data_IF_806981184401
#
_entry.id   IF_806981184401
#
_cell.length_a   1.000
_cell.length_b   1.000
_cell.length_c   1.000
_cell.angle_alpha   90.00
_cell.angle_beta   90.00
_cell.angle_gamma   90.00
#
_symmetry.space_group_name_H-M   'P 1'
#
loop_
_entity.id
_entity.type
_entity.pdbx_description
1 polymer ?
#
# COMPACT_ATOMS: atom_id res chain seq x y z
N UNK A 1 -39.51 -42.63 -13.73
CA UNK A 1 -39.26 -41.73 -14.58
C UNK A 1 -39.48 -39.73 -13.59
N UNK A 2 -38.98 -39.19 -13.70
CA UNK A 2 -39.16 -38.23 -12.79
C UNK A 2 -39.14 -37.53 -13.08
N UNK A 3 -40.48 -36.92 -13.27
CA UNK A 3 -41.53 -35.97 -13.66
C UNK A 3 -41.11 -34.09 -13.18
N UNK A 4 -39.42 -33.25 -13.66
CA UNK A 4 -39.63 -32.55 -13.27
C UNK A 4 -40.84 -31.55 -14.30
N UNK A 5 -41.79 -31.13 -13.52
CA UNK A 5 -42.51 -30.12 -14.56
C UNK A 5 -42.09 -29.05 -14.78
N UNK A 6 -42.49 -28.90 -16.10
CA UNK A 6 -42.32 -27.49 -16.99
C UNK A 6 -42.03 -26.27 -15.87
N UNK A 7 -43.01 -26.64 -15.21
CA UNK A 7 -43.30 -25.43 -14.02
C UNK A 7 -42.40 -25.09 -12.91
N UNK A 8 -41.93 -26.00 -12.42
CA UNK A 8 -41.01 -26.49 -11.53
C UNK A 8 -39.80 -25.57 -12.08
N UNK A 9 -39.12 -26.53 -12.73
CA UNK A 9 -38.13 -26.02 -13.69
C UNK A 9 -37.90 -24.48 -13.71
N UNK A 10 -39.13 -24.25 -13.90
CA UNK A 10 -39.05 -22.38 -15.05
C UNK A 10 -39.37 -21.94 -13.46
N UNK A 11 -39.94 -21.98 -12.36
CA UNK A 11 -40.24 -21.23 -10.77
C UNK A 11 -38.44 -21.66 -9.85
N UNK A 12 -37.73 -22.64 -10.15
CA UNK A 12 -36.06 -22.78 -10.16
C UNK A 12 -35.65 -21.89 -10.58
N UNK A 13 -35.85 -21.70 -11.80
CA UNK A 13 -34.49 -21.06 -12.58
C UNK A 13 -34.86 -19.64 -12.36
N UNK A 14 -36.25 -19.31 -12.30
CA UNK A 14 -36.88 -17.80 -11.81
C UNK A 14 -36.14 -17.28 -10.28
N UNK A 15 -36.20 -18.46 -9.55
CA UNK A 15 -35.81 -17.86 -8.16
C UNK A 15 -34.55 -17.89 -8.34
N UNK A 16 -33.53 -18.92 -9.08
CA UNK A 16 -32.22 -18.67 -9.36
C UNK A 16 -31.96 -17.06 -9.44
N UNK A 17 -32.39 -17.11 -10.67
CA UNK A 17 -31.70 -15.49 -11.57
C UNK A 17 -32.29 -14.54 -10.50
N UNK A 18 -33.45 -13.81 -9.50
CA UNK A 18 -33.59 -13.16 -8.36
C UNK A 18 -33.05 -13.50 -7.08
N UNK A 19 -31.88 -14.49 -7.10
CA UNK A 19 -31.01 -14.54 -6.25
C UNK A 19 -29.40 -13.89 -6.61
N UNK A 20 -29.14 -13.51 -7.89
CA UNK A 20 -28.19 -13.04 -8.37
C UNK A 20 -27.47 -11.33 -7.61
N UNK A 21 -28.68 -10.60 -7.36
CA UNK A 21 -28.00 -9.78 -6.81
C UNK A 21 -27.94 -8.67 -5.91
N UNK A 22 -28.04 -9.39 -5.01
CA UNK A 22 -26.84 -8.86 -3.38
C UNK A 22 -25.35 -9.01 -3.48
N UNK A 23 -24.59 -8.81 -3.77
CA UNK A 23 -23.34 -8.50 -3.60
C UNK A 23 -23.08 -7.08 -3.60
N UNK A 24 -23.15 -6.46 -2.22
CA UNK A 24 -23.13 -5.10 -1.53
C UNK A 24 -21.26 -5.15 -1.61
N UNK A 25 -20.46 -4.67 -2.32
CA UNK A 25 -18.80 -4.67 -2.11
C UNK A 25 -18.66 -3.18 -1.63
N UNK A 26 -17.78 -3.47 -1.21
CA UNK A 26 -16.99 -2.37 -0.35
C UNK A 26 -15.91 -1.78 -1.33
N UNK A 27 -16.26 -0.46 -1.51
CA UNK A 27 -15.09 0.72 -2.69
C UNK A 27 -13.90 -0.09 -2.04
N UNK A 28 -13.45 -0.24 -2.74
CA UNK A 28 -11.46 -0.55 -2.88
C UNK A 28 -10.52 0.46 -3.85
N UNK A 29 -9.82 1.73 -3.47
CA UNK A 29 -8.80 2.32 -4.74
C UNK A 29 -7.57 1.61 -3.76
N UNK A 30 -6.62 1.69 -4.36
CA UNK A 30 -5.26 1.90 -4.65
C UNK A 30 -4.38 3.19 -4.41
N UNK A 31 -3.55 3.59 -4.22
CA UNK A 31 -2.66 4.66 -4.53
C UNK A 31 -1.41 4.72 -3.77
N UNK A 32 -0.36 5.34 -4.48
CA UNK A 32 0.91 5.62 -3.58
C UNK A 32 0.69 6.52 -2.60
N UNK A 33 1.49 6.63 -1.77
CA UNK A 33 2.21 7.00 -0.53
C UNK A 33 2.87 8.62 -1.33
N UNK A 34 2.75 9.39 -0.16
CA UNK A 34 3.01 10.92 -0.93
C UNK A 34 2.38 11.66 -1.54
N UNK A 35 1.40 11.35 -2.34
CA UNK A 35 0.57 11.97 -2.79
C UNK A 35 0.63 13.75 -2.16
N UNK A 36 0.57 14.11 -2.87
CA UNK A 36 0.23 15.96 -2.58
C UNK A 36 -1.40 15.88 -1.89
N UNK A 37 -1.41 16.84 -1.04
CA UNK A 37 -2.97 17.53 -0.77
C UNK A 37 -3.48 17.89 -1.99
N UNK A 38 -4.91 17.39 -2.03
CA UNK A 38 -5.50 17.79 -2.98
C UNK A 38 -5.79 16.86 -4.35
N UNK A 39 -4.68 15.88 -4.33
CA UNK A 39 -4.67 14.43 -5.27
C UNK A 39 -5.75 14.16 -5.23
N UNK A 40 -5.98 13.34 -6.23
CA UNK A 40 -7.40 12.42 -6.83
C UNK A 40 -7.19 10.95 -6.36
N UNK A 41 -7.89 10.23 -5.57
CA UNK A 41 -7.34 9.14 -4.80
C UNK A 41 -8.65 8.03 -6.15
N UNK A 42 -9.57 8.68 -6.16
CA UNK A 42 -10.97 7.85 -6.86
C UNK A 42 -12.37 8.72 -6.73
N UNK A 43 -13.20 8.42 -7.44
CA UNK A 43 -14.56 9.39 -7.52
C UNK A 43 -15.61 8.45 -7.34
N UNK A 44 -15.41 9.18 -6.34
CA UNK A 44 -16.93 8.53 -5.15
C UNK A 44 -18.74 8.42 -5.88
N UNK A 45 -18.49 9.37 -6.94
CA UNK A 45 -20.09 9.53 -6.83
C UNK A 45 -20.15 8.75 -8.31
N UNK A 46 -19.54 8.23 -8.98
CA UNK A 46 -19.12 7.38 -10.21
C UNK A 46 -19.58 6.43 -9.69
N UNK A 47 -18.40 5.65 -8.56
CA UNK A 47 -18.37 4.25 -7.91
C UNK A 47 -19.96 3.60 -7.15
N UNK A 48 -20.01 4.98 -6.29
CA UNK A 48 -22.21 5.03 -5.57
C UNK A 48 -22.57 4.80 -6.77
N UNK A 49 -22.42 5.49 -8.28
CA UNK A 49 -23.69 5.19 -9.53
C UNK A 49 -24.86 6.47 -8.01
N UNK A 50 -23.91 7.66 -7.77
CA UNK A 50 -24.44 8.61 -7.24
C UNK A 50 -24.38 9.94 -8.16
N UNK A 51 -25.80 11.04 -8.45
CA UNK A 51 -24.91 12.11 -9.16
C UNK A 51 -24.38 12.74 -7.98
N UNK A 52 -23.80 14.27 -8.85
CA UNK A 52 -22.29 14.99 -8.18
C UNK A 52 -23.25 15.85 -7.57
N UNK A 53 -24.36 16.23 -8.01
CA UNK A 53 -25.61 17.08 -7.02
C UNK A 53 -25.80 16.22 -5.59
N UNK A 54 -25.80 15.21 -5.55
CA UNK A 54 -26.62 14.79 -4.65
C UNK A 54 -25.64 14.63 -3.27
N UNK A 55 -24.46 14.65 -3.68
CA UNK A 55 -23.01 14.60 -2.35
C UNK A 55 -22.98 16.15 -1.77
N UNK A 56 -23.74 16.86 -2.41
CA UNK A 56 -23.84 18.52 -2.07
C UNK A 56 -24.71 18.24 -0.99
N UNK A 57 -26.02 18.08 -1.57
CA UNK A 57 -27.70 17.97 -1.09
C UNK A 57 -27.25 17.13 0.38
N UNK A 58 -27.02 15.80 0.10
CA UNK A 58 -27.41 15.50 1.48
C UNK A 58 -25.76 15.08 2.00
N UNK A 59 -24.80 16.24 2.07
CA UNK A 59 -23.86 16.54 3.42
C UNK A 59 -22.65 15.37 3.06
N UNK A 60 -22.17 14.55 2.07
CA UNK A 60 -21.44 13.79 1.84
C UNK A 60 -20.37 14.01 3.05
N UNK A 61 -19.81 12.81 3.47
CA UNK A 61 -18.53 13.67 4.27
C UNK A 61 -17.60 12.07 4.34
N UNK A 62 -16.35 12.11 4.39
CA UNK A 62 -15.75 10.87 5.19
C UNK A 62 -15.75 10.89 6.97
N UNK A 63 -15.95 9.48 7.31
CA UNK A 63 -15.89 9.34 8.53
C UNK A 63 -14.52 8.48 8.97
N UNK A 64 -14.11 8.44 9.66
CA UNK A 64 -12.46 7.45 10.17
C UNK A 64 -12.82 7.30 11.32
N UNK A 65 -12.73 6.18 11.45
CA UNK A 65 -12.98 4.86 12.35
C UNK A 65 -12.12 5.16 13.49
N UNK A 66 -12.39 5.87 14.88
CA UNK A 66 -10.49 6.22 15.70
C UNK A 66 -9.85 6.68 16.15
N UNK A 67 -10.21 7.74 14.74
CA UNK A 67 -8.89 8.77 14.70
C UNK A 67 -9.82 10.13 14.82
N UNK A 68 -9.52 10.97 14.74
CA UNK A 68 -9.58 12.76 15.07
C UNK A 68 -8.99 13.18 13.81
N UNK A 69 -8.14 12.60 13.35
CA UNK A 69 -6.80 13.04 11.73
C UNK A 69 -7.79 12.48 10.77
N UNK A 70 -8.13 13.34 9.69
CA UNK A 70 -8.64 13.64 8.18
C UNK A 70 -7.63 13.72 7.35
N UNK A 71 -7.56 12.66 6.77
CA UNK A 71 -6.36 12.46 5.82
C UNK A 71 -7.31 11.87 4.58
N UNK A 72 -8.35 12.24 4.00
CA UNK A 72 -9.29 12.44 3.16
C UNK A 72 -10.47 13.23 3.21
N UNK A 73 -10.65 14.01 2.15
CA UNK A 73 -11.96 14.77 2.03
C UNK A 73 -12.66 14.26 0.81
N UNK A 74 -13.67 14.97 0.45
CA UNK A 74 -14.87 14.50 -1.06
C UNK A 74 -15.33 15.95 -1.72
N UNK A 75 -14.59 16.00 -2.58
CA UNK A 75 -14.56 17.31 -3.33
C UNK A 75 -16.15 16.66 -3.50
N UNK A 76 -17.20 17.69 -3.42
CA UNK A 76 -18.79 17.63 -3.56
C UNK A 76 -18.79 18.13 -5.86
N UNK A 77 -17.93 18.84 -5.95
CA UNK A 77 -18.41 19.86 -7.02
C UNK A 77 -18.05 18.56 -8.16
N UNK A 78 -17.27 17.52 -8.33
CA UNK A 78 -17.15 16.76 -9.45
C UNK A 78 -17.41 15.00 -8.64
N UNK A 79 -17.15 14.73 -7.03
CA UNK A 79 -17.34 13.84 -6.89
C UNK A 79 -15.66 12.28 -6.50
N UNK A 80 -14.77 13.60 -6.56
CA UNK A 80 -13.74 12.89 -5.85
C UNK A 80 -13.15 12.55 -4.78
N UNK A 81 -12.57 11.80 -4.47
CA UNK A 81 -11.95 11.51 -2.71
C UNK A 81 -10.56 12.25 -3.22
N UNK A 82 -9.91 13.01 -2.32
CA UNK A 82 -8.93 13.73 -2.31
C UNK A 82 -8.18 13.50 -0.83
N UNK A 83 -6.85 13.75 -1.11
CA UNK A 83 -6.07 13.94 -0.03
C UNK A 83 -5.85 14.90 0.65
N UNK A 84 -6.34 15.09 2.03
CA UNK A 84 -6.53 16.42 2.88
C UNK A 84 -5.22 16.67 3.46
N UNK A 85 -4.11 15.74 3.76
CA UNK A 85 -2.97 15.50 4.24
C UNK A 85 -2.46 14.22 4.16
N UNK A 86 -0.53 14.70 4.18
CA UNK A 86 -0.20 13.89 3.75
C UNK A 86 0.28 12.38 4.48
N UNK A 87 0.28 11.52 3.56
CA UNK A 87 -0.03 10.16 3.81
C UNK A 87 1.47 9.95 4.05
N UNK A 88 2.11 9.14 5.21
CA UNK A 88 3.22 8.28 5.30
C UNK A 88 2.90 7.00 5.79
N UNK A 89 3.23 5.80 4.85
CA UNK A 89 2.98 4.36 5.44
C UNK A 89 3.40 4.47 6.86
N UNK A 90 4.70 4.53 7.07
CA UNK A 90 5.40 4.36 8.20
C UNK A 90 4.88 4.18 9.71
N UNK A 91 4.27 5.84 9.63
CA UNK A 91 3.10 6.52 10.58
C UNK A 91 2.38 5.84 10.86
N UNK A 92 1.15 5.54 9.65
CA UNK A 92 0.27 4.76 9.77
C UNK A 92 -0.09 3.59 9.97
N UNK A 93 1.11 2.73 9.02
CA UNK A 93 0.53 1.07 9.32
C UNK A 93 2.03 0.83 10.05
N UNK A 94 3.27 1.39 9.98
CA UNK A 94 4.31 0.64 10.65
C UNK A 94 4.92 -0.08 9.16
N UNK A 95 5.53 -1.65 9.83
CA UNK A 95 6.38 -2.39 9.37
C UNK A 95 5.33 -3.61 8.60
N UNK A 96 3.79 -3.24 8.34
CA UNK A 96 3.15 -3.93 8.17
C UNK A 96 2.71 -4.31 6.37
N UNK A 97 2.79 -5.56 6.48
CA UNK A 97 2.71 -5.95 4.95
C UNK A 97 1.24 -5.57 4.27
N UNK A 98 0.24 -5.09 4.45
CA UNK A 98 -0.65 -4.15 4.16
C UNK A 98 -0.72 -2.67 4.87
N UNK A 99 -1.15 -1.86 4.00
CA UNK A 99 -1.56 -0.88 4.49
C UNK A 99 -2.89 -0.37 4.12
N UNK A 100 -3.83 -0.83 4.72
CA UNK A 100 -5.53 -0.58 4.31
C UNK A 100 -6.15 0.44 5.55
N UNK A 101 -6.20 1.96 4.82
CA UNK A 101 -7.13 2.79 5.55
C UNK A 101 -8.59 2.54 5.42
N UNK A 102 -9.12 2.24 6.71
CA UNK A 102 -10.79 1.93 6.81
C UNK A 102 -11.05 3.15 6.76
N UNK A 103 -12.09 3.84 5.65
CA UNK A 103 -13.00 4.56 5.50
C UNK A 103 -14.39 4.61 5.61
N UNK A 104 -15.31 5.20 6.09
CA UNK A 104 -16.71 5.34 6.13
C UNK A 104 -17.35 7.23 5.25
N UNK A 105 -17.98 6.68 4.05
CA UNK A 105 -18.78 7.70 3.27
C UNK A 105 -20.35 7.80 4.00
N UNK A 106 -20.48 8.84 5.14
CA UNK A 106 -21.42 9.13 5.35
C UNK A 106 -22.55 9.91 4.24
N UNK A 107 -23.61 9.65 4.41
CA UNK A 107 -24.58 10.75 3.35
C UNK A 107 -26.22 10.76 4.32
N UNK A 108 -26.80 12.03 4.69
CA UNK A 108 -27.94 12.32 5.57
C UNK A 108 -28.65 12.19 4.35
N UNK A 109 -29.71 11.90 5.20
CA UNK A 109 -31.32 12.08 4.80
C UNK A 109 -31.61 11.38 3.54
N UNK A 110 -31.75 10.09 2.84
CA UNK A 110 -31.79 9.18 4.75
C UNK A 110 -29.96 8.76 4.50
N UNK A 111 -29.96 8.76 6.32
CA UNK A 111 -28.74 8.28 6.75
C UNK A 111 -28.34 6.83 5.78
N UNK A 112 -26.98 7.12 4.60
CA UNK A 112 -26.79 6.00 4.08
C UNK A 112 -24.81 5.71 4.52
N UNK A 113 -24.23 5.09 4.81
CA UNK A 113 -22.85 4.54 4.90
C UNK A 113 -22.06 3.61 3.96
N UNK A 114 -21.49 4.22 3.62
CA UNK A 114 -20.55 3.24 2.90
C UNK A 114 -19.38 3.25 3.08
N UNK A 115 -18.31 1.65 3.09
CA UNK A 115 -17.14 1.15 3.59
C UNK A 115 -16.41 1.84 2.17
N UNK A 116 -15.13 2.52 2.51
CA UNK A 116 -14.18 2.40 1.42
C UNK A 116 -12.58 1.91 2.52
N UNK A 117 -12.03 1.20 1.63
CA UNK A 117 -11.07 0.63 1.73
C UNK A 117 -9.48 1.22 1.02
N UNK A 118 -8.99 1.84 1.82
CA UNK A 118 -7.96 2.60 0.91
C UNK A 118 -6.57 1.72 1.48
N UNK A 119 -6.49 1.31 0.10
CA UNK A 119 -4.77 0.38 0.12
C UNK A 119 -3.72 1.56 -0.08
N UNK A 120 -3.04 1.86 0.59
CA UNK A 120 -1.54 2.69 0.39
C UNK A 120 -0.67 1.86 0.21
N UNK A 121 -0.02 2.33 -1.20
CA UNK A 121 1.39 1.63 -1.61
C UNK A 121 2.65 2.36 -1.73
N UNK A 122 3.20 1.49 -1.09
CA UNK A 122 4.57 1.93 -0.51
C UNK A 122 5.24 2.16 -1.73
N UNK A 123 6.11 3.50 -1.45
CA UNK A 123 6.81 4.30 -2.63
C UNK A 123 8.23 3.66 -1.84
N UNK A 124 9.24 3.38 -2.58
CA UNK A 124 10.38 3.50 -2.59
C UNK A 124 11.18 4.53 -1.98
N UNK A 125 10.78 5.41 -1.14
CA UNK A 125 11.50 6.49 -0.74
C UNK A 125 12.38 6.86 0.32
N UNK A 126 12.63 5.21 0.66
CA UNK A 126 13.87 5.24 1.58
C UNK A 126 14.86 4.79 1.33
N UNK A 127 16.46 5.06 1.33
CA UNK A 127 17.53 4.41 0.60
C UNK A 127 17.98 3.53 1.69
N UNK A 128 18.58 2.30 1.94
CA UNK A 128 19.31 1.66 2.33
C UNK A 128 20.09 2.29 2.92
N UNK A 129 20.32 2.18 4.52
CA UNK A 129 20.98 2.98 5.20
C UNK A 129 21.76 1.63 5.78
N UNK A 130 23.12 2.09 6.32
CA UNK A 130 24.21 1.56 7.19
C UNK A 130 24.24 1.38 8.30
N UNK A 131 24.20 0.74 9.55
CA UNK A 131 24.71 1.69 10.88
C UNK A 131 25.72 2.43 10.92
N UNK A 132 27.13 2.53 9.93
CA UNK A 132 27.92 3.11 10.31
C UNK A 132 28.29 4.01 8.80
N UNK A 133 28.39 4.86 8.79
CA UNK A 133 28.97 6.18 7.46
C UNK A 133 30.11 5.11 6.77
N UNK A 134 30.71 4.74 7.78
CA UNK A 134 32.20 3.91 7.19
C UNK A 134 32.70 2.64 8.09
N UNK A 135 32.95 1.89 7.44
CA UNK A 135 32.51 0.48 7.50
C UNK A 135 34.63 0.42 7.14
N UNK A 136 35.24 -0.22 8.59
CA UNK A 136 36.83 -0.39 8.60
C UNK A 136 36.55 -1.72 8.45
N UNK A 137 37.03 -2.67 7.77
CA UNK A 137 37.96 -4.06 7.39
C UNK A 137 39.53 -3.95 7.54
N UNK A 138 39.43 -5.10 8.76
CA UNK A 138 40.80 -5.42 8.62
C UNK A 138 41.26 -6.86 8.22
N UNK A 139 42.18 -6.62 7.22
CA UNK A 139 42.71 -8.24 6.32
C UNK A 139 43.84 -8.25 6.59
N UNK A 140 44.30 -9.54 6.92
CA UNK A 140 45.48 -9.78 6.99
C UNK A 140 46.14 -10.22 5.84
N UNK A 141 47.34 -9.86 5.41
CA UNK A 141 47.85 -10.10 4.09
C UNK A 141 48.22 -11.52 3.82
N UNK A 142 47.96 -12.10 5.06
CA UNK A 142 48.14 -13.99 4.64
C UNK A 142 46.59 -14.35 4.54
N UNK A 143 45.68 -14.12 4.05
CA UNK A 143 44.28 -14.39 3.79
C UNK A 143 44.24 -15.35 2.75
N UNK A 144 43.71 -16.13 2.58
CA UNK A 144 43.29 -16.93 1.44
C UNK A 144 42.73 -16.25 0.25
N UNK A 145 43.27 -16.84 -0.97
CA UNK A 145 42.83 -16.45 -1.91
C UNK A 145 41.43 -17.03 -2.01
N UNK A 146 40.23 -16.40 -2.44
CA UNK A 146 38.69 -16.24 -2.13
C UNK A 146 38.57 -16.63 -1.17
N UNK A 147 39.28 -15.95 0.11
CA UNK A 147 38.26 -15.39 1.54
C UNK A 147 37.16 -14.63 1.40
N UNK A 148 36.73 -14.93 2.16
CA UNK A 148 34.86 -13.66 2.21
C UNK A 148 35.12 -13.19 3.06
N UNK A 149 35.19 -11.90 3.74
CA UNK A 149 34.33 -10.74 4.76
C UNK A 149 33.65 -10.50 4.40
N UNK A 150 32.59 -10.52 5.78
CA UNK A 150 31.29 -10.39 6.02
C UNK A 150 31.34 -9.16 6.27
N UNK A 151 30.29 -8.03 5.40
CA UNK A 151 29.83 -6.50 6.52
C UNK A 151 28.34 -6.84 6.83
N UNK A 152 28.26 -5.46 7.71
CA UNK A 152 26.68 -5.50 8.32
C UNK A 152 26.37 -5.30 6.93
N UNK A 153 24.47 -5.85 6.79
CA UNK A 153 23.72 -5.80 6.10
C UNK A 153 23.40 -4.21 6.12
N UNK A 154 23.07 -3.84 5.72
CA UNK A 154 21.95 -2.06 5.56
C UNK A 154 20.45 -2.80 5.47
N UNK A 155 20.17 -1.84 6.60
CA UNK A 155 18.09 -1.49 6.70
C UNK A 155 18.12 -0.57 5.89
N UNK A 156 16.78 -1.05 5.28
CA UNK A 156 15.66 -0.35 4.51
C UNK A 156 14.55 -0.32 5.39
N UNK A 157 13.86 0.52 5.89
CA UNK A 157 12.35 1.27 6.57
C UNK A 157 11.09 0.54 5.59
N UNK A 158 11.10 0.38 3.92
CA UNK A 158 10.33 -0.26 3.08
C UNK A 158 9.80 -1.13 2.89
N UNK A 159 8.85 -1.75 3.19
CA UNK A 159 8.29 -2.99 3.47
C UNK A 159 8.44 -3.96 1.94
N UNK A 160 8.06 -2.84 1.09
CA UNK A 160 8.05 -4.07 -0.50
C UNK A 160 9.83 -3.72 -1.08
N UNK A 161 10.77 -3.80 -0.50
CA UNK A 161 11.63 -4.36 -1.05
C UNK A 161 11.41 -5.53 -2.94
N UNK A 162 11.26 -4.25 -4.26
CA UNK A 162 11.26 -4.81 -5.44
C UNK A 162 12.82 -5.78 -5.58
N UNK A 163 12.81 -6.87 -6.24
CA UNK A 163 13.86 -7.75 -6.62
C UNK A 163 15.13 -6.81 -6.62
N UNK A 164 15.41 -5.79 -6.81
CA UNK A 164 16.66 -5.40 -7.07
C UNK A 164 17.18 -4.11 -5.78
N UNK A 165 16.06 -3.70 -4.50
CA UNK A 165 16.09 -3.40 -3.54
C UNK A 165 16.48 -4.02 -2.36
N UNK A 166 15.65 -5.32 -2.27
CA UNK A 166 16.15 -6.37 -1.36
C UNK A 166 17.59 -7.43 -1.30
N UNK A 167 17.91 -7.20 -2.90
CA UNK A 167 19.10 -7.82 -3.01
C UNK A 167 20.18 -6.78 -2.36
N UNK A 168 20.31 -6.45 -1.49
CA UNK A 168 21.42 -5.46 -1.18
C UNK A 168 22.49 -6.14 -0.12
N UNK A 169 22.63 -7.39 -0.79
CA UNK A 169 24.30 -8.34 -0.83
C UNK A 169 24.59 -8.48 0.52
N UNK A 170 25.06 -9.61 1.57
CA UNK A 170 26.11 -9.89 1.88
C UNK A 170 27.23 -9.32 0.89
N UNK A 171 27.84 -8.27 0.79
CA UNK A 171 28.76 -8.10 -0.06
C UNK A 171 30.13 -8.28 0.26
N UNK A 172 30.39 -9.93 0.02
CA UNK A 172 31.69 -10.72 0.14
C UNK A 172 32.26 -9.67 -0.78
N UNK A 173 33.53 -8.69 -0.30
CA UNK A 173 34.13 -8.21 -0.86
C UNK A 173 35.53 -9.28 -1.42
N UNK A 174 35.37 -9.52 -2.73
CA UNK A 174 36.16 -9.99 -3.80
C UNK A 174 36.86 -9.07 -4.27
N UNK A 175 37.79 -8.97 -3.56
CA UNK A 175 38.89 -8.50 -3.96
C UNK A 175 39.82 -9.04 -5.45
N UNK A 176 39.75 -8.37 -6.74
CA UNK A 176 40.98 -9.34 -7.86
C UNK A 176 41.65 -9.52 -7.49
N UNK A 177 42.78 -10.54 -8.08
CA UNK A 177 43.85 -11.34 -7.63
C UNK A 177 45.11 -9.90 -7.67
N UNK A 178 44.92 -8.86 -8.22
CA UNK A 178 46.22 -7.81 -7.69
C UNK A 178 45.33 -6.31 -6.98
N UNK A 179 45.05 -7.13 -6.07
CA UNK A 179 45.52 -5.98 -4.70
C UNK A 179 46.78 -4.83 -5.17
N UNK A 180 46.85 -3.93 -5.01
CA UNK A 180 48.17 -3.05 -5.20
C UNK A 180 48.24 -2.75 -3.35
N UNK A 181 49.43 -3.58 -3.35
CA UNK A 181 50.28 -3.52 -1.52
C UNK A 181 50.15 -2.00 -0.75
N UNK A 182 49.73 -1.94 -0.12
CA UNK A 182 49.78 -0.60 0.55
C UNK A 182 50.32 -0.91 1.83
N UNK A 183 51.73 -1.27 2.11
CA UNK A 183 52.50 -1.65 3.33
C UNK A 183 52.29 -0.99 3.92
N UNK A 184 51.38 -0.88 5.06
CA UNK A 184 51.35 -0.09 6.26
C UNK A 184 52.86 -0.72 7.12
N UNK A 185 53.89 -0.18 7.19
CA UNK A 185 54.76 -0.54 8.27
C UNK A 185 54.69 -0.55 9.82
N UNK A 186 54.21 -1.66 10.14
CA UNK A 186 54.37 -1.37 11.59
C UNK A 186 55.48 -1.24 12.50
N UNK A 187 56.16 -0.92 12.96
CA UNK A 187 57.25 -0.74 13.62
C UNK A 187 57.60 -1.50 15.07
#
# INVERSE_FOLDING_TARGET
MAITSSAVQRLVCGVLFLSIHLAEGDLRYSFPEEMRRGSVVGNIAKDLSLEVSKLSARKARVDTEGSDKHYFDINVRNGDLVISDRLDREGLCGDKASCVLKQEIMLENPLELHRVNLHVQDINDNAPQFNKELIQIDISESASKGARFPIEEAHDADFACSPCACMGFLQVLRFPPTVQKHDSQVN
#
